data_IF_353932427200
#
_entry.id   IF_353932427200
#
_cell.length_a   1.000
_cell.length_b   1.000
_cell.length_c   1.000
_cell.angle_alpha   90.00
_cell.angle_beta   90.00
_cell.angle_gamma   90.00
#
_symmetry.space_group_name_H-M   'P 1'
#
loop_
_entity.id
_entity.type
_entity.pdbx_description
1 polymer ?
#
# COMPACT_ATOMS: atom_id res chain seq x y z
N UNK A 1 4.97 -16.41 -4.63
CA UNK A 1 5.49 -15.70 -4.60
C UNK A 1 5.86 -15.53 -6.23
N UNK A 2 6.41 -14.23 -6.31
CA UNK A 2 6.79 -14.32 -7.79
C UNK A 2 5.92 -13.20 -8.89
N UNK A 3 5.81 -14.10 -9.69
CA UNK A 3 5.14 -13.14 -10.40
C UNK A 3 3.93 -12.58 -10.56
N UNK A 4 3.30 -13.84 -10.14
CA UNK A 4 2.04 -13.68 -9.98
C UNK A 4 1.61 -12.74 -8.93
N UNK A 5 2.02 -12.89 -7.56
CA UNK A 5 1.38 -11.31 -6.80
C UNK A 5 2.17 -10.22 -7.00
N UNK A 6 2.87 -9.89 -7.83
CA UNK A 6 3.21 -8.41 -8.13
C UNK A 6 2.12 -8.11 -9.48
N UNK A 7 1.98 -9.16 -10.33
CA UNK A 7 1.24 -8.31 -11.33
C UNK A 7 -0.46 -8.62 -10.58
N UNK A 8 -0.56 -9.30 -9.82
CA UNK A 8 -2.14 -8.92 -8.85
C UNK A 8 -1.88 -7.65 -7.93
N UNK A 9 -0.92 -7.04 -7.75
CA UNK A 9 -0.81 -5.75 -6.71
C UNK A 9 -0.82 -4.91 -7.76
N UNK A 10 -0.18 -4.66 -9.26
CA UNK A 10 -0.33 -3.96 -9.95
C UNK A 10 -1.11 -3.51 -10.81
N UNK A 11 -2.30 -4.81 -10.91
CA UNK A 11 -3.05 -4.46 -11.64
C UNK A 11 -4.46 -3.71 -11.14
N UNK A 12 -4.28 -3.12 -10.18
CA UNK A 12 -5.52 -1.84 -9.52
C UNK A 12 -4.91 -0.84 -9.64
N UNK A 13 -5.32 0.72 -10.22
CA UNK A 13 -4.83 2.04 -10.47
C UNK A 13 -4.96 2.37 -8.92
N UNK A 14 -5.60 1.63 -8.28
CA UNK A 14 -5.45 2.77 -6.87
C UNK A 14 -4.38 2.03 -6.00
N UNK A 15 -3.93 0.66 -6.07
CA UNK A 15 -2.54 0.11 -5.49
C UNK A 15 -1.29 0.78 -6.11
N UNK A 16 -1.63 1.13 -7.32
CA UNK A 16 -0.73 1.63 -8.06
C UNK A 16 -0.12 3.27 -8.07
N UNK A 17 -1.59 4.21 -7.40
CA UNK A 17 -1.64 5.34 -7.07
C UNK A 17 -0.81 5.36 -5.57
N UNK A 18 -1.34 4.41 -4.75
CA UNK A 18 -0.33 3.74 -3.28
C UNK A 18 0.97 3.91 -3.34
N UNK A 19 0.91 3.30 -4.28
CA UNK A 19 2.59 2.88 -4.37
C UNK A 19 3.08 4.32 -4.80
N UNK A 20 2.80 5.56 -5.46
CA UNK A 20 3.78 6.47 -6.18
C UNK A 20 3.77 7.40 -4.98
N UNK A 21 2.44 7.25 -4.24
CA UNK A 21 2.52 8.36 -3.15
C UNK A 21 3.29 7.93 -1.99
N UNK A 22 3.72 6.64 -1.82
CA UNK A 22 4.80 5.72 -0.72
C UNK A 22 6.39 5.95 -1.42
N UNK A 23 6.27 6.33 -2.84
CA UNK A 23 7.71 6.33 -2.86
C UNK A 23 8.43 7.62 -2.59
N UNK A 24 7.20 8.68 -2.18
CA UNK A 24 7.55 10.50 -1.47
C UNK A 24 8.30 10.25 0.14
N UNK A 25 7.92 9.13 0.26
CA UNK A 25 8.10 8.70 2.17
C UNK A 25 7.23 7.85 2.91
N UNK A 26 7.38 7.86 4.38
CA UNK A 26 7.00 7.09 4.99
C UNK A 26 5.48 7.72 5.09
N UNK A 27 4.28 6.66 5.04
CA UNK A 27 2.71 7.41 5.50
C UNK A 27 2.23 5.60 6.47
N UNK A 28 1.30 6.70 7.67
CA UNK A 28 0.38 5.63 8.31
C UNK A 28 -0.77 5.56 7.21
N UNK A 29 -1.27 4.22 7.81
CA UNK A 29 -2.64 4.10 6.91
C UNK A 29 -3.59 4.97 6.56
N UNK A 30 -3.79 5.65 7.76
CA UNK A 30 -4.65 7.08 8.12
C UNK A 30 -4.36 7.98 7.40
N UNK A 31 -3.14 8.37 7.07
CA UNK A 31 -2.38 9.34 6.37
C UNK A 31 -3.07 9.10 4.95
N UNK A 32 -2.61 7.68 4.06
CA UNK A 32 -3.06 6.90 2.98
C UNK A 32 -4.59 7.05 2.29
N UNK A 33 -5.10 6.82 3.77
CA UNK A 33 -6.50 6.71 3.57
C UNK A 33 -7.33 8.30 3.41
N UNK A 34 -6.55 9.25 4.06
CA UNK A 34 -7.34 10.65 3.89
C UNK A 34 -6.74 11.74 2.24
N UNK A 35 -5.35 10.55 2.38
CA UNK A 35 -5.01 11.48 0.80
C UNK A 35 -5.47 10.93 -0.34
N UNK A 36 -6.34 9.64 -0.27
CA UNK A 36 -7.12 9.25 -1.43
C UNK A 36 -9.04 9.30 -1.02
N UNK A 37 -9.65 9.89 -0.14
CA UNK A 37 -10.54 9.60 0.18
C UNK A 37 -10.82 8.51 -0.03
N UNK A 38 -10.19 7.48 0.68
CA UNK A 38 -10.98 5.88 1.07
C UNK A 38 -10.59 5.68 2.47
N UNK A 39 -11.37 4.75 2.38
CA UNK A 39 -11.72 4.12 4.09
C UNK A 39 -10.75 3.41 4.79
N UNK A 40 -10.25 3.11 5.80
CA UNK A 40 -8.96 2.72 6.50
C UNK A 40 -8.82 1.00 6.13
N UNK A 41 -10.20 -0.23 6.19
CA UNK A 41 -10.65 -1.17 5.85
C UNK A 41 -9.97 -1.18 4.31
N UNK A 42 -10.30 -0.20 3.34
CA UNK A 42 -10.24 -0.15 1.74
C UNK A 42 -8.65 -0.25 1.47
N UNK A 43 -8.13 0.81 2.68
CA UNK A 43 -6.39 1.15 2.81
C UNK A 43 -5.69 -0.03 3.07
N UNK A 44 -6.34 -0.65 4.07
CA UNK A 44 -5.63 -2.07 4.63
C UNK A 44 -5.69 -2.90 3.66
N UNK A 45 -6.87 -3.11 3.23
CA UNK A 45 -6.33 -4.30 1.61
C UNK A 45 -5.94 -4.26 0.90
N UNK A 46 -5.33 -2.97 0.57
CA UNK A 46 -4.49 -2.27 -0.42
C UNK A 46 -3.25 -2.76 0.17
N UNK A 47 -2.60 -2.08 1.51
CA UNK A 47 -1.64 -2.26 1.65
C UNK A 47 -1.24 -3.67 2.41
N UNK A 48 -2.33 -4.59 2.25
CA UNK A 48 -2.15 -5.85 2.33
C UNK A 48 -1.59 -6.90 1.44
N UNK A 49 -2.05 -6.65 -0.30
CA UNK A 49 -2.11 -7.08 -1.14
C UNK A 49 -0.31 -6.48 -1.65
N UNK A 50 -0.03 -5.04 -1.37
CA UNK A 50 1.36 -4.82 -1.76
C UNK A 50 2.14 -5.46 -0.97
N UNK A 51 2.03 -5.24 0.06
CA UNK A 51 3.33 -5.85 1.32
C UNK A 51 2.94 -7.43 0.67
N UNK A 52 2.34 -8.36 0.50
CA UNK A 52 2.26 -9.99 -0.02
C UNK A 52 3.24 -9.98 -0.90
N UNK A 53 3.07 -8.89 -1.86
CA UNK A 53 4.01 -8.92 -2.91
C UNK A 53 5.35 -8.40 -3.31
N UNK A 54 5.28 -7.93 -1.87
CA UNK A 54 7.26 -7.00 -1.36
C UNK A 54 7.24 -6.11 -1.83
N UNK A 55 6.35 -5.36 -2.19
CA UNK A 55 6.01 -3.62 -2.53
C UNK A 55 6.35 -2.45 -1.82
N UNK A 56 5.61 -3.17 -0.48
CA UNK A 56 5.94 -2.48 0.26
C UNK A 56 6.25 -3.12 2.25
N UNK A 57 6.89 -1.77 2.20
CA UNK A 57 7.27 -2.58 3.75
C UNK A 57 6.77 -1.99 5.00
N UNK A 58 6.28 -2.63 6.18
CA UNK A 58 6.31 -1.88 7.13
C UNK A 58 7.29 -1.38 8.16
N UNK A 59 7.27 -0.33 8.61
CA UNK A 59 8.06 0.35 9.07
C UNK A 59 7.42 0.32 10.93
N UNK A 60 8.25 -0.22 12.11
CA UNK A 60 7.50 0.01 13.34
C UNK A 60 8.38 1.27 14.38
N UNK A 61 8.00 2.05 14.59
CA UNK A 61 8.70 2.57 15.51
C UNK A 61 8.20 2.52 16.82
N UNK A 62 9.88 2.37 17.38
CA UNK A 62 9.66 1.92 19.05
C UNK A 62 9.86 2.96 19.78
N UNK A 63 9.01 3.01 20.74
CA UNK A 63 9.26 3.99 21.96
C UNK A 63 9.24 3.87 23.06
#
# INVERSE_FOLDING_TARGET
MGFGETFKALSDPARRDILSLLREGRMSAGEIGAHFDMTGATISYHLKILKKAGLVFETRDKH
#
